data_IF_047813104344
#
_entry.id   IF_047813104344
#
_cell.length_a   1.000
_cell.length_b   1.000
_cell.length_c   1.000
_cell.angle_alpha   90.00
_cell.angle_beta   90.00
_cell.angle_gamma   90.00
#
_symmetry.space_group_name_H-M   'P 1'
#
loop_
_entity.id
_entity.type
_entity.pdbx_description
1 polymer ?
#
# COMPACT_ATOMS: atom_id res chain seq x y z
N UNK A 1 -5.75 -0.37 8.64
CA UNK A 1 -4.70 -1.36 9.59
C UNK A 1 -3.88 -2.04 8.41
N UNK A 2 -3.82 -1.58 7.30
CA UNK A 2 -2.27 -1.74 6.57
C UNK A 2 -0.86 -1.03 7.19
N UNK A 3 -1.06 0.14 7.89
CA UNK A 3 0.20 0.83 8.03
C UNK A 3 1.16 0.43 8.72
N UNK A 4 0.49 -0.09 9.94
CA UNK A 4 1.70 -0.42 11.26
C UNK A 4 2.66 -1.52 10.54
N UNK A 5 1.73 -2.83 10.12
CA UNK A 5 2.22 -4.06 9.59
C UNK A 5 3.24 -4.18 8.14
N UNK A 6 2.81 -2.68 7.48
CA UNK A 6 3.93 -2.16 6.48
C UNK A 6 5.33 -1.17 6.77
N UNK A 7 4.82 -0.71 8.02
CA UNK A 7 6.21 -0.35 8.60
C UNK A 7 6.85 -1.24 9.58
N UNK A 8 6.22 -2.29 10.27
CA UNK A 8 7.55 -3.46 10.30
C UNK A 8 7.89 -4.20 9.15
N UNK A 9 7.27 -4.23 7.78
CA UNK A 9 7.93 -4.72 6.71
C UNK A 9 9.32 -4.31 6.54
N UNK A 10 8.64 -2.45 6.37
CA UNK A 10 9.23 -1.73 6.15
C UNK A 10 10.77 -1.67 6.14
N UNK A 11 10.70 -1.60 7.97
CA UNK A 11 12.27 -1.27 9.07
C UNK A 11 12.60 -2.82 8.81
N UNK A 12 12.39 -4.06 8.45
CA UNK A 12 13.09 -5.58 8.67
C UNK A 12 13.52 -4.75 7.26
N UNK A 13 13.18 -4.93 6.15
CA UNK A 13 13.53 -4.87 4.72
C UNK A 13 14.09 -3.56 4.24
N UNK A 14 14.41 -2.50 5.25
CA UNK A 14 15.34 -1.32 5.08
C UNK A 14 16.49 -1.90 5.79
N UNK A 15 16.69 -2.75 7.08
CA UNK A 15 17.80 -2.81 7.81
C UNK A 15 18.44 -4.18 6.80
N UNK A 16 17.58 -4.75 5.97
CA UNK A 16 18.09 -5.98 5.53
C UNK A 16 19.16 -5.18 4.33
N UNK A 17 18.42 -4.13 3.81
CA UNK A 17 19.06 -3.55 2.15
C UNK A 17 20.49 -3.11 2.86
N UNK A 18 20.50 -2.14 4.04
CA UNK A 18 21.76 -1.82 5.11
C UNK A 18 22.65 -2.38 5.56
N UNK A 19 22.33 -3.43 5.66
CA UNK A 19 23.31 -4.23 6.79
C UNK A 19 23.29 -5.78 5.84
N UNK A 20 22.94 -6.41 5.24
CA UNK A 20 23.37 -7.40 3.89
C UNK A 20 22.03 -8.35 4.53
N UNK A 21 22.57 -9.86 3.87
CA UNK A 21 21.51 -11.14 4.49
C UNK A 21 22.27 -11.92 5.05
N UNK A 22 23.04 -11.59 5.69
CA UNK A 22 23.90 -12.45 6.65
C UNK A 22 22.98 -12.90 8.13
N UNK A 23 22.65 -13.94 9.12
CA UNK A 23 22.29 -14.46 9.83
C UNK A 23 22.41 -13.50 10.68
N UNK A 24 23.73 -13.23 11.50
CA UNK A 24 23.86 -11.36 12.31
C UNK A 24 22.28 -10.35 11.72
N UNK A 25 22.25 -9.91 10.25
CA UNK A 25 21.95 -9.02 10.08
C UNK A 25 20.29 -9.33 10.05
N UNK A 26 20.40 -10.55 9.73
CA UNK A 26 18.44 -11.03 9.68
C UNK A 26 17.75 -10.51 11.08
N UNK A 27 18.83 -11.27 12.08
CA UNK A 27 18.17 -11.40 13.36
C UNK A 27 18.16 -9.76 13.86
N UNK A 28 18.97 -9.06 13.77
CA UNK A 28 18.97 -7.26 13.94
C UNK A 28 17.45 -6.91 12.93
N UNK A 29 17.52 -7.25 12.22
CA UNK A 29 16.19 -7.00 11.32
C UNK A 29 15.01 -7.22 11.77
N UNK A 30 15.04 -8.31 12.09
CA UNK A 30 14.12 -8.69 13.21
C UNK A 30 13.77 -8.11 14.28
N UNK A 31 14.65 -7.53 14.95
CA UNK A 31 14.32 -7.18 16.54
C UNK A 31 14.14 -5.81 16.06
N UNK A 32 14.92 -4.97 15.23
CA UNK A 32 14.31 -3.65 15.14
C UNK A 32 12.79 -3.74 14.52
N UNK A 33 12.52 -4.23 13.39
CA UNK A 33 10.92 -4.74 13.07
C UNK A 33 9.87 -4.64 14.21
N UNK A 34 10.18 -5.25 15.16
CA UNK A 34 9.21 -5.63 16.32
C UNK A 34 9.55 -4.60 17.58
N UNK A 35 10.52 -3.74 17.59
CA UNK A 35 10.77 -2.68 18.57
C UNK A 35 9.75 -2.01 17.70
N UNK A 36 9.94 -1.72 16.20
CA UNK A 36 9.13 -0.44 15.96
C UNK A 36 7.48 -0.85 15.65
N UNK A 37 6.94 -2.47 15.69
CA UNK A 37 5.80 -2.68 15.93
C UNK A 37 5.21 -2.56 17.37
N UNK A 38 6.45 -3.08 18.48
CA UNK A 38 5.85 -2.20 19.77
C UNK A 38 5.61 -0.90 20.03
N UNK A 39 6.62 -0.08 19.76
CA UNK A 39 6.20 1.75 19.12
C UNK A 39 5.03 2.48 18.89
N UNK A 40 4.68 1.38 17.10
CA UNK A 40 3.43 1.76 16.90
C UNK A 40 2.41 1.25 17.94
N UNK A 41 2.32 0.50 18.29
CA UNK A 41 0.88 -0.18 19.31
C UNK A 41 1.20 0.81 20.26
N UNK A 42 2.22 1.19 20.90
CA UNK A 42 2.13 2.14 21.88
C UNK A 42 1.51 3.42 21.77
N UNK A 43 2.18 3.89 20.64
CA UNK A 43 1.45 5.18 20.19
C UNK A 43 -0.03 5.09 19.64
N UNK A 44 -0.64 4.15 18.81
CA UNK A 44 -2.07 3.63 18.87
C UNK A 44 -3.07 3.51 19.92
N UNK A 45 -2.30 2.89 20.75
CA UNK A 45 -2.85 2.49 22.22
C UNK A 45 -3.37 3.31 23.29
N UNK A 46 -2.67 4.51 22.46
CA UNK A 46 -3.34 6.08 23.11
C UNK A 46 -4.14 7.07 22.80
N UNK A 47 -4.54 6.69 21.28
CA UNK A 47 -5.80 7.34 20.59
C UNK A 47 -6.54 6.66 20.82
N UNK A 48 -6.55 5.01 20.73
CA UNK A 48 -7.92 4.39 19.93
C UNK A 48 -7.57 2.77 21.15
N UNK A 49 -8.47 2.16 21.18
CA UNK A 49 -8.86 0.97 21.37
C UNK A 49 -8.38 0.48 20.85
N UNK A 50 -6.69 -0.65 20.65
CA UNK A 50 -6.65 -1.88 19.73
C UNK A 50 -7.17 -2.95 19.07
N UNK A 51 -7.64 -2.93 17.77
CA UNK A 51 -8.54 -4.65 17.81
C UNK A 51 -7.78 -5.64 17.67
N UNK A 52 -8.19 -6.30 18.63
CA UNK A 52 -7.42 -7.83 18.06
C UNK A 52 -6.88 -8.45 17.34
N UNK A 53 -7.45 -8.08 15.94
CA UNK A 53 -6.48 -8.26 15.07
C UNK A 53 -5.35 -7.76 14.49
N UNK A 54 -5.16 -6.63 15.04
CA UNK A 54 -3.70 -6.05 15.20
C UNK A 54 -2.94 -6.81 15.72
N UNK A 55 -3.19 -7.18 16.85
CA UNK A 55 -2.44 -8.13 17.50
C UNK A 55 -1.90 -9.28 17.09
N UNK A 56 -3.11 -9.76 16.32
CA UNK A 56 -2.64 -10.71 15.58
C UNK A 56 -1.32 -10.72 14.74
N UNK A 57 -1.45 -9.88 14.02
CA UNK A 57 -0.41 -9.09 12.60
C UNK A 57 0.65 -9.28 13.02
N UNK A 58 1.11 -8.68 14.32
CA UNK A 58 2.14 -8.75 14.96
C UNK A 58 3.22 -10.08 15.59
N UNK A 59 2.43 -10.80 15.60
CA UNK A 59 2.18 -12.07 16.53
C UNK A 59 2.26 -13.23 14.85
N UNK A 60 1.58 -12.80 13.85
CA UNK A 60 1.86 -13.54 12.67
C UNK A 60 3.21 -13.21 12.04
N UNK A 61 3.68 -11.98 12.39
CA UNK A 61 5.15 -11.14 11.64
C UNK A 61 6.17 -11.88 12.58
N UNK A 62 6.51 -11.92 13.68
CA UNK A 62 6.97 -12.52 14.37
C UNK A 62 7.35 -13.81 14.44
N UNK A 63 6.55 -14.58 14.35
CA UNK A 63 6.51 -16.28 14.87
C UNK A 63 6.36 -17.07 13.25
N UNK A 64 5.77 -16.39 12.53
CA UNK A 64 5.51 -17.09 11.39
C UNK A 64 5.91 -16.49 10.03
N UNK A 65 5.67 -15.39 10.08
CA UNK A 65 6.76 -14.47 8.82
C UNK A 65 8.44 -14.79 8.87
N UNK A 66 8.78 -14.17 9.54
CA UNK A 66 10.24 -13.31 9.78
C UNK A 66 11.27 -14.93 9.93
N UNK A 67 10.59 -16.07 10.41
CA UNK A 67 11.36 -17.48 10.24
C UNK A 67 11.13 -18.01 8.97
N UNK A 68 10.07 -17.52 8.59
CA UNK A 68 10.12 -18.47 7.12
C UNK A 68 9.95 -17.18 6.23
N UNK A 69 10.89 -16.07 6.36
CA UNK A 69 10.98 -15.32 5.22
C UNK A 69 11.15 -15.27 4.18
N UNK A 70 10.28 -14.84 2.73
CA UNK A 70 10.52 -15.85 1.97
C UNK A 70 11.57 -15.38 0.89
N UNK A 71 11.75 -14.10 1.01
CA UNK A 71 13.12 -13.51 -0.10
C UNK A 71 14.12 -13.67 0.29
N UNK A 72 14.25 -12.97 1.40
CA UNK A 72 16.00 -13.11 1.96
C UNK A 72 16.57 -14.67 1.72
N UNK A 73 15.69 -15.42 2.87
CA UNK A 73 16.03 -16.68 2.65
C UNK A 73 16.15 -17.49 1.50
N UNK A 74 15.50 -17.48 0.29
CA UNK A 74 15.19 -18.12 -0.52
C UNK A 74 16.71 -17.46 -1.78
N UNK A 75 17.52 -16.14 -1.20
CA UNK A 75 18.42 -15.66 -1.56
C UNK A 75 17.62 -14.50 -2.73
N UNK A 76 16.81 -13.94 -2.68
CA UNK A 76 16.42 -12.65 -3.25
C UNK A 76 17.63 -11.78 -2.73
N UNK A 77 17.28 -10.36 -3.81
CA UNK A 77 17.99 -9.38 -3.83
C UNK A 77 17.62 -8.62 -3.60
N UNK A 78 17.21 -7.35 -2.17
CA UNK A 78 16.70 -6.57 -1.91
C UNK A 78 17.14 -5.23 -2.58
N UNK A 79 16.43 -4.41 -3.67
CA UNK A 79 17.09 -3.15 -4.09
C UNK A 79 15.81 -2.24 -3.62
N UNK A 80 15.07 -2.14 -3.57
CA UNK A 80 14.19 -0.58 -2.96
C UNK A 80 13.53 -1.50 -1.88
N UNK A 81 13.07 -0.19 -1.15
CA UNK A 81 12.25 -0.40 0.35
C UNK A 81 11.63 0.78 0.23
N UNK A 82 10.07 0.65 0.12
CA UNK A 82 9.60 2.44 0.32
C UNK A 82 9.40 2.86 -0.90
N UNK A 83 10.21 2.96 -1.94
CA UNK A 83 10.83 3.82 -3.36
C UNK A 83 9.64 4.59 -3.90
N UNK A 84 9.76 6.00 -3.45
CA UNK A 84 9.07 6.76 -4.10
C UNK A 84 9.36 7.16 -5.53
N UNK A 85 8.44 7.41 -6.43
CA UNK A 85 7.87 7.63 -7.85
C UNK A 85 7.20 8.60 -8.04
N UNK A 86 7.53 9.43 -9.13
CA UNK A 86 6.65 10.50 -9.85
C UNK A 86 6.99 10.10 -11.18
N UNK A 87 5.35 9.88 -12.04
CA UNK A 87 5.89 9.34 -13.82
C UNK A 87 4.74 11.18 -13.93
N UNK A 88 5.06 11.19 -15.01
CA UNK A 88 4.71 12.51 -15.37
C UNK A 88 4.04 12.00 -16.52
N UNK A 89 2.78 11.63 -17.08
CA UNK A 89 2.08 11.38 -18.08
C UNK A 89 1.31 12.49 -18.71
N UNK A 90 1.19 13.15 -18.32
CA UNK A 90 0.64 14.91 -19.16
C UNK A 90 1.31 15.94 -18.71
N UNK A 91 2.46 16.39 -18.92
CA UNK A 91 3.16 17.57 -19.34
C UNK A 91 2.31 18.71 -19.44
N UNK A 92 1.69 18.98 -20.08
CA UNK A 92 0.35 19.68 -20.80
C UNK A 92 -0.40 20.26 -19.86
N UNK A 93 -1.54 19.27 -19.24
CA UNK A 93 -2.37 19.45 -18.10
C UNK A 93 -1.51 19.49 -16.35
N UNK A 94 0.10 19.26 -16.48
CA UNK A 94 0.92 19.13 -15.39
C UNK A 94 0.10 17.53 -14.36
N UNK A 95 -0.33 16.63 -15.27
CA UNK A 95 -0.83 15.29 -14.85
C UNK A 95 0.19 14.30 -14.22
N UNK A 96 0.51 14.06 -12.75
CA UNK A 96 1.61 13.75 -12.06
C UNK A 96 0.72 12.02 -11.41
N UNK A 97 1.63 11.15 -11.51
CA UNK A 97 1.12 10.01 -10.99
C UNK A 97 2.33 9.88 -10.05
N UNK A 98 1.98 10.19 -8.78
CA UNK A 98 2.92 10.16 -7.25
C UNK A 98 2.83 8.70 -7.01
N UNK A 99 3.48 7.65 -6.63
CA UNK A 99 3.19 5.98 -5.97
C UNK A 99 4.64 5.61 -5.20
N UNK A 100 4.29 5.24 -4.41
CA UNK A 100 5.12 4.87 -3.52
C UNK A 100 5.15 2.79 -3.90
N UNK A 101 6.13 1.95 -4.04
CA UNK A 101 6.30 0.94 -4.09
C UNK A 101 6.88 0.18 -2.84
N UNK A 102 6.12 -0.60 -2.69
CA UNK A 102 6.63 -1.23 -1.36
C UNK A 102 7.99 -1.91 -0.65
N UNK A 103 8.39 -2.89 -1.35
CA UNK A 103 9.25 -3.83 -2.22
C UNK A 103 10.18 -4.20 -3.56
N UNK A 104 11.28 -3.73 -4.21
CA UNK A 104 11.89 -3.75 -4.91
C UNK A 104 12.98 -5.13 -4.89
N UNK A 105 12.61 -6.28 -5.39
CA UNK A 105 13.40 -7.45 -5.13
C UNK A 105 13.56 -7.92 -6.70
N UNK A 106 14.93 -8.30 -6.55
CA UNK A 106 15.57 -9.01 -7.86
C UNK A 106 15.48 -10.81 -7.16
N UNK A 107 15.25 -11.74 -8.18
CA UNK A 107 14.76 -13.08 -7.99
C UNK A 107 16.52 -13.75 -8.15
N UNK A 108 16.43 -15.03 -7.69
CA UNK A 108 17.87 -15.70 -7.73
C UNK A 108 18.31 -16.06 -9.41
N UNK A 109 17.16 -16.01 -10.22
CA UNK A 109 17.04 -16.43 -11.96
C UNK A 109 17.59 -14.60 -12.43
N UNK A 110 17.38 -13.48 -11.89
CA UNK A 110 17.80 -12.39 -12.30
C UNK A 110 16.52 -11.32 -12.68
N UNK A 111 15.18 -11.69 -12.34
CA UNK A 111 13.91 -11.19 -12.69
C UNK A 111 13.82 -10.34 -11.71
N UNK A 112 13.92 -8.68 -12.28
CA UNK A 112 13.11 -7.85 -11.48
C UNK A 112 11.88 -7.93 -11.15
N UNK A 113 11.33 -7.36 -9.53
CA UNK A 113 9.97 -8.14 -9.27
C UNK A 113 9.76 -6.75 -8.24
N UNK A 114 8.55 -5.80 -8.16
CA UNK A 114 7.72 -5.00 -7.60
C UNK A 114 6.79 -6.01 -6.32
N UNK A 115 6.76 -5.94 -5.43
CA UNK A 115 6.37 -6.68 -4.47
C UNK A 115 5.25 -5.82 -3.67
N UNK A 116 4.16 -5.76 -3.32
CA UNK A 116 3.23 -5.06 -2.89
C UNK A 116 2.54 -6.05 -1.36
N UNK A 117 2.61 -5.55 -0.25
CA UNK A 117 2.14 -6.13 0.62
C UNK A 117 0.95 -6.11 1.30
N UNK A 118 -0.02 -7.25 1.56
CA UNK A 118 -1.21 -7.31 1.97
C UNK A 118 -1.15 -7.90 2.82
N UNK A 119 -1.71 -7.31 3.64
CA UNK A 119 -2.79 -7.57 5.14
C UNK A 119 -4.44 -7.75 4.84
N UNK A 120 -4.80 -9.07 4.46
CA UNK A 120 -5.61 -9.42 4.00
C UNK A 120 -6.27 -10.39 5.40
N UNK A 121 -8.17 -10.12 5.35
CA UNK A 121 -8.55 -11.54 5.40
C UNK A 121 -8.78 -12.91 5.23
N UNK A 122 -9.01 -13.05 4.01
CA UNK A 122 -8.24 -14.00 3.14
C UNK A 122 -7.63 -14.20 1.69
N UNK A 123 -6.64 -14.78 1.21
CA UNK A 123 -5.91 -14.47 0.17
C UNK A 123 -7.08 -14.08 -1.03
N UNK A 124 -6.28 -13.67 -1.59
CA UNK A 124 -6.90 -13.40 -3.33
C UNK A 124 -6.63 -14.58 -4.10
N UNK A 125 -7.71 -15.23 -4.89
CA UNK A 125 -6.91 -16.07 -5.85
C UNK A 125 -6.20 -15.02 -7.25
N UNK A 126 -6.12 -16.12 -8.30
CA UNK A 126 -5.46 -15.61 -9.19
C UNK A 126 -5.95 -14.50 -10.29
N UNK A 127 -7.69 -14.79 -10.47
CA UNK A 127 -8.56 -14.03 -10.95
C UNK A 127 -8.63 -12.40 -9.69
N UNK A 128 -9.09 -12.76 -8.90
CA UNK A 128 -9.56 -11.60 -8.11
C UNK A 128 -8.02 -10.53 -8.49
N UNK A 129 -7.09 -11.08 -8.13
CA UNK A 129 -5.04 -10.22 -8.29
C UNK A 129 -5.31 -9.66 -9.28
N UNK A 130 -5.72 -10.27 -10.76
CA UNK A 130 -5.70 -9.22 -11.97
C UNK A 130 -6.13 -8.35 -12.33
N UNK A 131 -7.86 -8.45 -11.52
CA UNK A 131 -8.68 -7.29 -11.54
C UNK A 131 -8.27 -6.45 -10.51
N UNK A 132 -7.01 -6.38 -10.09
CA UNK A 132 -6.74 -5.19 -9.01
C UNK A 132 -5.76 -4.63 -9.99
N UNK A 133 -6.28 -3.14 -9.54
CA UNK A 133 -5.48 -2.44 -11.05
C UNK A 133 -3.49 -1.45 -9.97
N UNK A 134 -3.35 -1.99 -9.05
CA UNK A 134 -1.96 -1.49 -7.98
C UNK A 134 -1.03 -2.13 -8.69
N UNK A 135 -0.73 -3.51 -9.18
CA UNK A 135 0.19 -4.09 -9.75
C UNK A 135 0.03 -3.48 -11.01
N UNK A 136 -0.78 -3.95 -12.35
CA UNK A 136 -0.84 -3.21 -13.38
C UNK A 136 -0.10 -1.75 -13.56
N UNK A 137 -0.43 -0.79 -12.54
CA UNK A 137 -0.15 0.10 -12.50
C UNK A 137 0.90 0.63 -11.75
N UNK A 138 1.70 -0.27 -11.62
CA UNK A 138 3.86 -0.15 -10.41
C UNK A 138 4.54 -0.48 -12.17
N UNK A 139 3.92 -1.91 -12.51
CA UNK A 139 4.85 -2.11 -13.61
C UNK A 139 4.46 -1.36 -14.47
N UNK A 140 4.01 -0.78 -15.44
CA UNK A 140 3.53 -0.04 -16.22
C UNK A 140 4.36 1.77 -15.93
N UNK A 141 4.12 1.73 -14.58
CA UNK A 141 4.47 3.05 -14.29
C UNK A 141 6.41 3.48 -14.31
N UNK A 142 6.92 2.11 -13.65
CA UNK A 142 8.21 1.98 -13.46
C UNK A 142 8.52 1.34 -15.16
N UNK A 143 7.82 1.02 -16.09
CA UNK A 143 8.62 1.07 -17.08
C UNK A 143 8.76 1.98 -18.09
N UNK A 144 7.56 2.63 -18.12
CA UNK A 144 7.83 4.29 -18.18
C UNK A 144 8.44 5.33 -18.12
N UNK A 145 8.99 4.55 -16.68
CA UNK A 145 10.78 5.56 -16.36
C UNK A 145 11.28 4.91 -16.41
N UNK A 146 11.73 3.77 -17.28
CA UNK A 146 12.78 3.12 -18.29
C UNK A 146 13.32 1.85 -16.73
N UNK A 147 12.55 1.55 -15.88
CA UNK A 147 12.91 0.41 -15.25
C UNK A 147 12.70 -0.83 -16.11
N UNK A 148 13.78 -1.90 -15.63
CA UNK A 148 13.36 -3.20 -16.23
C UNK A 148 12.61 -4.14 -15.29
N UNK A 149 11.09 -4.02 -15.21
CA UNK A 149 10.44 -4.59 -14.18
C UNK A 149 9.48 -5.93 -15.21
N UNK A 150 10.04 -6.99 -14.44
CA UNK A 150 9.47 -8.62 -15.64
C UNK A 150 7.95 -8.75 -14.88
N UNK A 151 7.56 -8.37 -13.89
CA UNK A 151 6.70 -8.60 -13.26
C UNK A 151 6.24 -7.66 -11.74
N UNK A 152 5.20 -8.15 -11.00
CA UNK A 152 4.62 -7.87 -9.31
C UNK A 152 4.10 -9.00 -8.82
N UNK A 153 4.17 -8.97 -7.80
CA UNK A 153 4.00 -10.01 -6.86
C UNK A 153 3.12 -9.16 -5.35
N UNK A 154 1.63 -10.44 -5.20
CA UNK A 154 1.54 -9.57 -3.78
C UNK A 154 2.18 -10.63 -2.63
N UNK A 155 2.26 -10.08 -2.23
CA UNK A 155 2.89 -10.61 -0.53
C UNK A 155 1.72 -10.40 0.46
N UNK A 156 1.13 -11.74 0.58
CA UNK A 156 -0.03 -11.52 1.57
C UNK A 156 0.05 -12.27 2.95
N UNK A 157 -0.27 -11.40 3.96
CA UNK A 157 -0.33 -12.26 5.17
C UNK A 157 -1.77 -12.04 5.89
N UNK A 158 -1.78 -12.82 6.56
CA UNK A 158 -3.71 -13.23 7.01
C UNK A 158 -3.74 -12.52 8.52
N UNK A 159 -4.74 -11.49 8.55
CA UNK A 159 -5.08 -10.74 9.54
C UNK A 159 -6.14 -11.99 10.67
N UNK A 160 -6.48 -12.86 10.10
CA UNK A 160 -7.45 -13.53 11.06
C UNK A 160 -6.72 -14.96 11.60
N UNK A 161 -6.98 -15.44 12.81
CA UNK A 161 -6.72 -16.54 13.01
C UNK A 161 -7.00 -17.79 12.36
N UNK A 162 -6.51 -18.71 11.90
CA UNK A 162 -6.63 -20.13 11.44
C UNK A 162 -6.53 -21.29 12.62
N UNK A 163 -7.35 -22.16 12.44
CA UNK A 163 -6.56 -23.49 13.03
C UNK A 163 -5.68 -23.88 13.14
N UNK A 164 -4.73 -24.22 11.89
CA UNK A 164 -3.35 -24.11 12.12
C UNK A 164 -3.08 -22.80 11.40
N UNK A 165 -1.43 -22.50 12.11
CA UNK A 165 -0.76 -21.35 11.84
C UNK A 165 0.49 -21.98 11.65
N UNK A 166 0.90 -21.97 10.53
CA UNK A 166 1.89 -22.37 9.64
C UNK A 166 2.09 -21.11 8.50
N UNK A 167 3.45 -21.04 7.62
CA UNK A 167 3.57 -20.06 6.61
C UNK A 167 1.93 -20.47 5.61
N UNK A 168 2.13 -21.12 5.09
CA UNK A 168 0.85 -21.66 3.98
C UNK A 168 -0.58 -21.14 4.55
N UNK A 169 -1.03 -21.10 5.77
CA UNK A 169 -2.36 -20.95 5.96
C UNK A 169 -1.85 -19.36 5.98
N UNK A 170 -0.85 -18.87 6.57
CA UNK A 170 -0.96 -17.51 7.34
C UNK A 170 -0.11 -16.29 5.93
N UNK A 171 0.48 -16.59 5.33
CA UNK A 171 0.97 -16.28 4.24
C UNK A 171 0.99 -16.83 3.00
N UNK A 172 0.83 -16.29 1.71
CA UNK A 172 0.98 -16.36 0.14
C UNK A 172 1.78 -15.39 -0.37
N UNK A 173 2.82 -16.18 -1.25
CA UNK A 173 3.45 -15.34 -2.74
C UNK A 173 2.39 -15.22 -3.52
N UNK A 174 1.72 -14.27 -4.36
CA UNK A 174 0.61 -14.58 -5.55
C UNK A 174 1.89 -13.62 -6.80
N UNK A 175 2.10 -14.00 -7.90
CA UNK A 175 2.44 -13.48 -9.14
C UNK A 175 1.16 -13.01 -9.91
N UNK A 176 1.96 -11.91 -10.02
CA UNK A 176 1.17 -11.05 -11.21
C UNK A 176 1.98 -10.81 -12.61
N UNK A 177 1.49 -11.03 -13.13
CA UNK A 177 1.83 -10.84 -14.90
C UNK A 177 0.69 -10.04 -15.63
N UNK A 178 0.82 -8.63 -15.58
CA UNK A 178 -0.12 -7.99 -16.32
C UNK A 178 0.45 -7.92 -17.71
N UNK A 179 -0.89 -7.96 -18.38
CA UNK A 179 -0.91 -8.18 -19.75
C UNK A 179 -1.11 -6.84 -20.09
N UNK A 180 -0.12 -6.42 -21.64
CA UNK A 180 0.01 -5.01 -21.36
C UNK A 180 -1.21 -4.37 -22.44
N UNK A 181 -1.98 -4.70 -22.51
CA UNK A 181 -3.66 -4.60 -22.66
C UNK A 181 -4.57 -3.93 -21.46
N UNK A 182 -4.31 -4.89 -20.22
CA UNK A 182 -4.81 -4.09 -18.72
C UNK A 182 -3.80 -2.93 -18.42
N UNK A 183 -2.50 -3.14 -18.61
CA UNK A 183 -1.12 -1.83 -18.02
C UNK A 183 -2.12 -0.58 -18.75
N UNK A 184 -2.18 -0.74 -20.23
CA UNK A 184 -2.81 0.53 -21.02
C UNK A 184 -4.37 0.71 -20.27
N UNK A 185 -5.31 -0.11 -20.35
CA UNK A 185 -6.73 -0.02 -19.57
C UNK A 185 -6.30 0.83 -18.48
N UNK A 186 -5.38 0.63 -17.24
CA UNK A 186 -5.61 0.95 -15.82
C UNK A 186 -4.95 2.12 -16.10
N UNK A 187 -4.15 2.60 -17.20
CA UNK A 187 -3.60 3.74 -17.06
C UNK A 187 -4.27 5.29 -17.65
N UNK A 188 -5.23 4.60 -19.05
CA UNK A 188 -6.41 5.55 -19.32
C UNK A 188 -7.28 5.74 -18.19
N UNK A 189 -7.99 4.83 -17.55
CA UNK A 189 -9.14 4.67 -16.46
C UNK A 189 -8.61 5.55 -15.58
N UNK A 190 -6.93 5.66 -15.08
CA UNK A 190 -6.60 6.88 -14.04
C UNK A 190 -6.57 8.23 -14.98
N UNK A 191 -6.06 8.51 -16.20
CA UNK A 191 -6.25 9.77 -17.07
C UNK A 191 -7.64 10.42 -16.77
N UNK A 192 -8.60 9.79 -17.29
CA UNK A 192 -9.91 9.97 -17.37
C UNK A 192 -9.90 10.41 -16.04
N UNK A 193 -10.26 9.92 -14.74
CA UNK A 193 -10.14 10.28 -13.68
C UNK A 193 -9.85 11.74 -12.92
N UNK A 194 -8.34 11.66 -13.67
CA UNK A 194 -7.46 12.79 -12.96
C UNK A 194 -8.30 14.30 -14.07
N UNK A 195 -8.33 13.60 -15.40
CA UNK A 195 -9.40 14.87 -15.70
C UNK A 195 -10.26 15.23 -15.11
N UNK A 196 -11.16 14.60 -14.75
CA UNK A 196 -12.48 14.53 -14.34
C UNK A 196 -11.93 15.25 -12.92
N UNK A 197 -11.30 15.35 -11.81
CA UNK A 197 -10.71 15.98 -10.97
C UNK A 197 -10.60 17.00 -10.98
N UNK A 198 -9.89 17.54 -12.41
CA UNK A 198 -8.84 18.54 -12.65
C UNK A 198 -10.34 19.65 -13.44
N UNK A 199 -11.39 19.12 -13.92
CA UNK A 199 -12.31 19.19 -14.38
C UNK A 199 -13.32 20.50 -13.51
N UNK A 200 -13.69 19.84 -12.44
CA UNK A 200 -14.35 19.53 -11.09
C UNK A 200 -13.47 21.12 -9.94
N UNK A 201 -12.12 20.63 -10.39
CA UNK A 201 -11.29 22.11 -9.43
C UNK A 201 -11.35 23.33 -9.89
N UNK A 202 -11.59 23.17 -11.54
CA UNK A 202 -12.37 24.37 -12.06
C UNK A 202 -13.30 24.65 -11.78
N UNK A 203 -14.55 24.66 -11.51
CA UNK A 203 -15.75 24.98 -10.83
C UNK A 203 -16.27 25.93 -9.75
N UNK A 204 -16.53 26.53 -9.67
CA UNK A 204 -17.63 27.28 -8.48
C UNK A 204 -17.26 25.99 -7.57
N UNK A 205 -17.71 26.83 -6.37
CA UNK A 205 -17.98 25.87 -5.44
C UNK A 205 -19.66 25.26 -5.52
N UNK A 206 -20.47 26.18 -5.41
CA UNK A 206 -21.95 25.01 -6.31
C UNK A 206 -21.63 24.52 -7.42
N UNK A 207 -20.64 25.01 -7.72
CA UNK A 207 -21.01 23.68 -9.07
C UNK A 207 -20.27 22.11 -8.59
N UNK A 208 -19.14 22.09 -7.54
CA UNK A 208 -18.59 20.96 -7.31
C UNK A 208 -19.07 20.49 -6.47
N UNK A 209 -20.51 21.10 -5.72
CA UNK A 209 -21.48 20.29 -4.74
C UNK A 209 -22.02 19.71 -5.60
N UNK A 210 -22.59 20.10 -6.61
CA UNK A 210 -23.95 19.53 -7.85
C UNK A 210 -22.65 18.31 -8.52
N UNK A 211 -21.46 18.35 -8.46
CA UNK A 211 -20.82 17.11 -9.08
C UNK A 211 -20.38 16.06 -8.32
N UNK A 212 -19.82 16.53 -6.80
CA UNK A 212 -19.35 15.73 -5.77
C UNK A 212 -20.72 14.72 -5.19
N UNK A 213 -21.10 13.93 -6.13
CA UNK A 213 -22.10 13.24 -5.79
C UNK A 213 -22.18 11.95 -4.52
N UNK A 214 -22.57 11.66 -3.39
CA UNK A 214 -22.33 10.72 -2.58
C UNK A 214 -22.59 9.27 -3.34
N UNK A 215 -21.56 8.20 -3.25
CA UNK A 215 -21.94 7.21 -3.78
C UNK A 215 -22.16 6.41 -2.28
N UNK A 216 -23.73 6.10 -2.30
CA UNK A 216 -24.02 5.48 -0.89
C UNK A 216 -24.34 3.92 -1.10
N UNK A 217 -23.15 3.36 -0.58
CA UNK A 217 -22.83 2.16 -0.66
C UNK A 217 -22.60 1.51 0.84
N UNK A 218 -23.28 0.23 1.20
CA UNK A 218 -23.32 -0.29 2.44
C UNK A 218 -21.71 -0.83 3.01
N UNK A 219 -21.03 -1.28 2.41
CA UNK A 219 -19.65 -1.97 2.74
C UNK A 219 -18.53 -0.57 2.53
N UNK A 220 -18.65 0.54 1.82
CA UNK A 220 -18.15 1.43 1.70
C UNK A 220 -18.42 2.39 2.85
N UNK A 221 -19.46 2.78 3.61
CA UNK A 221 -20.32 3.78 4.12
C UNK A 221 -19.87 2.96 6.03
N UNK A 222 -19.92 1.64 5.72
CA UNK A 222 -19.15 1.33 7.32
C UNK A 222 -17.68 1.75 7.32
N UNK A 223 -17.23 1.49 6.58
CA UNK A 223 -15.27 1.40 7.42
C UNK A 223 -14.93 3.32 6.59
N UNK A 224 -16.30 4.27 6.46
CA UNK A 224 -15.96 5.24 6.16
C UNK A 224 -15.75 6.34 7.24
N UNK A 225 -14.40 6.79 7.52
CA UNK A 225 -14.30 7.96 8.49
C UNK A 225 -14.84 9.17 7.78
N UNK A 226 -15.73 9.42 7.15
CA UNK A 226 -16.81 10.45 6.88
C UNK A 226 -18.31 10.44 7.33
N UNK A 227 -18.14 8.99 7.94
CA UNK A 227 -20.05 8.52 7.64
C UNK A 227 -20.68 9.39 8.86
N UNK A 228 -20.35 9.99 9.80
CA UNK A 228 -20.51 10.85 11.16
C UNK A 228 -21.27 12.02 10.04
N UNK A 229 -20.20 12.61 9.53
CA UNK A 229 -20.48 13.79 8.64
C UNK A 229 -21.53 13.52 7.64
N UNK A 230 -21.62 12.61 6.36
CA UNK A 230 -22.38 12.54 5.84
C UNK A 230 -24.14 12.29 6.47
N UNK A 231 -23.99 11.64 7.56
CA UNK A 231 -25.22 11.40 8.33
C UNK A 231 -26.04 13.03 8.21
N UNK A 232 -24.58 14.03 9.56
CA UNK A 232 -25.25 15.23 9.77
C UNK A 232 -25.89 16.13 8.42
N UNK A 233 -25.14 15.94 7.68
CA UNK A 233 -25.40 16.54 6.69
C UNK A 233 -27.26 15.72 5.82
N UNK A 234 -27.41 14.70 6.01
CA UNK A 234 -28.52 14.06 5.04
C UNK A 234 -29.39 14.11 6.16
N UNK A 235 -29.30 14.48 7.34
CA UNK A 235 -30.50 14.58 8.15
C UNK A 235 -30.45 16.28 8.61
N UNK A 236 -29.83 17.03 7.59
CA UNK A 236 -29.98 18.45 8.19
C UNK A 236 -29.69 19.44 8.85
N UNK A 237 -28.89 18.83 9.50
CA UNK A 237 -27.51 18.89 10.55
C UNK A 237 -26.32 20.06 10.07
N UNK A 238 -25.96 21.00 10.95
CA UNK A 238 -24.59 21.73 10.57
C UNK A 238 -23.30 20.84 9.98
N UNK A 239 -23.29 20.16 9.23
CA UNK A 239 -21.83 19.32 8.93
C UNK A 239 -20.79 20.39 8.46
N UNK A 240 -20.96 21.74 8.48
CA UNK A 240 -19.43 22.65 8.42
C UNK A 240 -18.92 23.12 9.60
N UNK A 241 -19.93 22.99 11.03
CA UNK A 241 -19.27 22.84 12.69
C UNK A 241 -18.74 21.71 12.94
N UNK A 242 -19.64 20.51 12.27
CA UNK A 242 -18.63 18.87 11.97
C UNK A 242 -17.39 19.27 11.99
N UNK A 243 -17.06 19.50 10.78
CA UNK A 243 -15.83 19.77 9.99
C UNK A 243 -14.77 20.47 11.06
N UNK A 244 -15.31 21.69 11.45
CA UNK A 244 -14.39 22.62 12.40
C UNK A 244 -13.83 21.95 13.71
N UNK A 245 -14.72 20.72 14.24
CA UNK A 245 -14.89 20.86 15.41
C UNK A 245 -14.21 19.25 15.35
N UNK A 246 -14.45 18.31 14.64
CA UNK A 246 -14.55 16.71 15.19
C UNK A 246 -13.19 16.66 13.37
N UNK A 247 -13.11 17.28 12.79
CA UNK A 247 -12.12 17.05 11.69
C UNK A 247 -10.57 17.72 11.92
N UNK A 248 -9.58 17.05 11.18
CA UNK A 248 -8.34 17.93 11.62
C UNK A 248 -7.92 18.02 9.49
N UNK A 249 -7.73 18.83 9.33
CA UNK A 249 -6.49 19.00 8.05
C UNK A 249 -5.57 18.20 8.10
N UNK A 250 -5.55 17.38 7.61
CA UNK A 250 -3.91 16.22 7.46
C UNK A 250 -3.00 16.87 6.84
N UNK A 251 -1.86 17.41 7.18
CA UNK A 251 -0.51 17.72 6.67
C UNK A 251 -0.16 17.10 5.44
N UNK A 252 -0.22 17.40 4.27
CA UNK A 252 0.73 16.67 3.26
C UNK A 252 1.99 16.18 3.53
N UNK A 253 2.41 15.07 3.51
CA UNK A 253 3.77 14.32 3.40
C UNK A 253 4.19 15.48 1.92
N UNK A 254 5.40 15.97 2.03
CA UNK A 254 6.32 15.87 0.60
C UNK A 254 6.91 14.83 0.06
N UNK A 255 6.59 14.66 -0.42
CA UNK A 255 6.63 13.62 -1.78
C UNK A 255 7.65 13.72 -2.22
N UNK A 256 8.96 13.45 -1.54
CA UNK A 256 10.54 12.95 -2.17
C UNK A 256 10.47 12.22 -3.45
N UNK A 257 10.78 12.34 -4.25
CA UNK A 257 10.87 11.59 -5.47
C UNK A 257 12.05 10.70 -4.85
N UNK A 258 12.53 9.27 -4.96
CA UNK A 258 14.04 8.64 -5.02
C UNK A 258 14.74 8.77 -5.94
N UNK A 259 15.64 9.58 -6.08
CA UNK A 259 17.01 9.79 -7.12
C UNK A 259 17.90 9.09 -7.63
N UNK A 260 17.84 7.76 -6.97
CA UNK A 260 18.36 6.82 -6.92
C UNK A 260 18.05 5.75 -7.79
N UNK A 261 18.79 5.70 -9.46
CA UNK A 261 18.18 4.53 -10.19
C UNK A 261 18.42 3.55 -9.32
N UNK A 262 17.41 2.67 -9.69
CA UNK A 262 17.76 1.08 -9.35
C UNK A 262 18.54 0.40 -10.66
N UNK A 263 19.92 0.02 -10.53
CA UNK A 263 21.17 -0.13 -10.94
C UNK A 263 20.90 -1.30 -12.24
N UNK A 264 21.59 -0.25 -13.12
CA UNK A 264 21.18 -0.43 -14.84
C UNK A 264 21.93 -1.76 -14.78
#
# INVERSE_FOLDING_TARGET
MGSAGHKVLEVFYTTILEAGTTLQAQQAAVSKALQAAEQEMNSLAKEVEIPANRANIFSTLRDIYFPNEPFVNEGWLIQGVEKQFNLEYDPENQLQYPFVVDLIVVSPEGKTVVVDHKFVYDFYNYEASIMQPQIPKYVGALRALNYKIDYGMYNMIRTRKMKETNFETMCSLLDVKPEPARVKQVFMEQIAVANEIQAVKKMTEQEQDAHAFRVANKMVCQSCSFLSLCRTELTGGNGKLMIETEYKIRERKEFVVSEEVLGQ
#
